data_IF_194263394503
#
_entry.id   IF_194263394503
#
_cell.length_a   1.000
_cell.length_b   1.000
_cell.length_c   1.000
_cell.angle_alpha   90.00
_cell.angle_beta   90.00
_cell.angle_gamma   90.00
#
_symmetry.space_group_name_H-M   'P 1'
#
loop_
_entity.id
_entity.type
_entity.pdbx_description
1 polymer ?
#
# COMPACT_ATOMS: atom_id res chain seq x y z
N UNK A 1 10.39 -7.92 -8.39
CA UNK A 1 12.15 -6.71 -9.12
C UNK A 1 12.48 -5.63 -8.50
N UNK A 2 13.38 -4.99 -8.90
CA UNK A 2 13.22 -3.11 -8.05
C UNK A 2 12.63 -2.56 -9.18
N UNK A 3 12.36 -1.37 -9.26
CA UNK A 3 12.33 -0.51 -10.23
C UNK A 3 13.55 0.93 -9.94
N UNK A 4 14.01 1.46 -11.03
CA UNK A 4 14.73 2.85 -10.68
C UNK A 4 13.16 3.77 -11.24
N UNK A 5 13.07 5.09 -10.17
CA UNK A 5 12.27 5.82 -10.93
C UNK A 5 13.05 6.84 -12.24
N UNK A 6 11.76 7.23 -13.34
CA UNK A 6 12.38 8.03 -14.14
C UNK A 6 10.91 9.41 -14.13
N UNK A 7 10.71 10.39 -14.85
CA UNK A 7 10.30 11.47 -14.74
C UNK A 7 8.93 11.13 -16.20
N UNK A 8 8.58 12.38 -16.42
CA UNK A 8 7.49 12.48 -17.58
C UNK A 8 8.43 12.09 -18.79
N UNK A 9 9.53 12.91 -18.43
CA UNK A 9 10.29 12.98 -19.79
C UNK A 9 11.27 11.30 -19.91
N UNK A 10 11.09 10.45 -19.10
CA UNK A 10 12.00 9.25 -19.05
C UNK A 10 13.04 9.50 -18.21
N UNK A 11 13.81 10.63 -17.90
CA UNK A 11 15.01 10.93 -17.40
C UNK A 11 14.91 10.30 -16.10
N UNK A 12 16.36 9.77 -15.63
CA UNK A 12 16.46 9.33 -14.14
C UNK A 12 16.55 9.66 -13.15
N UNK A 13 15.18 9.94 -12.28
CA UNK A 13 15.24 10.35 -10.88
C UNK A 13 15.98 9.56 -9.88
N UNK A 14 16.23 10.08 -9.10
CA UNK A 14 17.53 9.46 -7.83
C UNK A 14 16.83 8.39 -6.95
N UNK A 15 17.13 7.40 -6.70
CA UNK A 15 16.58 6.25 -6.04
C UNK A 15 15.62 4.84 -6.50
N UNK A 16 15.17 4.39 -5.81
CA UNK A 16 14.59 3.15 -6.51
C UNK A 16 13.49 2.66 -5.50
N UNK A 17 12.69 1.63 -6.23
CA UNK A 17 11.43 1.58 -5.18
C UNK A 17 12.09 -0.05 -4.72
N UNK A 18 12.24 -0.40 -3.54
CA UNK A 18 12.96 -1.42 -3.03
C UNK A 18 11.84 -1.92 -2.28
N UNK A 19 11.78 -3.37 -2.29
CA UNK A 19 10.39 -4.09 -1.49
C UNK A 19 10.77 -5.25 -1.49
N UNK A 20 10.86 -5.73 -0.06
CA UNK A 20 11.07 -6.81 0.55
C UNK A 20 10.84 -8.23 -0.69
N UNK A 21 12.18 -9.21 -0.66
CA UNK A 21 11.91 -10.00 -2.18
C UNK A 21 11.42 -11.30 -1.16
N UNK A 22 11.72 -11.95 -0.50
CA UNK A 22 11.42 -12.91 0.55
C UNK A 22 11.03 -13.30 1.41
N UNK A 23 10.08 -14.41 1.69
CA UNK A 23 9.26 -14.39 3.38
C UNK A 23 8.04 -13.49 3.21
N UNK A 24 7.62 -13.31 1.83
CA UNK A 24 6.06 -12.41 1.49
C UNK A 24 5.08 -13.65 2.08
N UNK A 25 4.81 -13.46 3.33
CA UNK A 25 3.67 -14.21 3.95
C UNK A 25 2.00 -13.14 4.04
N UNK A 26 1.45 -13.86 4.54
CA UNK A 26 0.02 -13.12 4.75
C UNK A 26 0.84 -11.70 5.94
N UNK A 27 1.09 -11.99 6.55
CA UNK A 27 1.42 -11.17 8.23
C UNK A 27 1.83 -9.97 7.28
N UNK A 28 2.74 -9.99 6.33
CA UNK A 28 3.47 -9.04 5.33
C UNK A 28 2.45 -8.25 4.38
N UNK A 29 2.01 -8.98 3.88
CA UNK A 29 0.36 -8.41 2.95
C UNK A 29 -0.05 -8.21 3.65
N UNK A 30 -0.70 -8.01 4.62
CA UNK A 30 -1.57 -7.44 5.76
C UNK A 30 -0.95 -5.63 6.21
N UNK A 31 0.24 -6.07 6.00
CA UNK A 31 1.15 -4.50 6.52
C UNK A 31 1.51 -3.48 5.57
N UNK A 32 1.87 -4.32 3.98
CA UNK A 32 2.79 -3.46 2.98
C UNK A 32 1.77 -4.15 1.63
N UNK A 33 2.53 -3.39 0.58
CA UNK A 33 2.33 -3.78 -0.26
C UNK A 33 3.82 -4.33 -0.91
N UNK A 34 4.09 -5.44 -1.56
CA UNK A 34 5.32 -5.75 -2.04
C UNK A 34 5.71 -5.44 -3.47
N UNK A 35 4.58 -5.27 -3.71
CA UNK A 35 4.80 -5.07 -5.87
C UNK A 35 5.38 -3.45 -6.08
N UNK A 36 4.95 -2.68 -5.14
CA UNK A 36 5.02 -1.58 -5.61
C UNK A 36 4.63 -1.13 -6.84
N UNK A 37 5.02 -2.11 -8.39
CA UNK A 37 4.52 -1.56 -9.46
C UNK A 37 3.58 -2.72 -9.43
N UNK A 38 1.67 -2.54 -9.68
CA UNK A 38 1.38 -3.74 -9.94
C UNK A 38 1.23 -4.82 -11.29
N UNK A 39 1.53 -4.03 -12.31
CA UNK A 39 1.92 -4.33 -13.68
C UNK A 39 3.61 -5.04 -13.86
N UNK A 40 4.53 -5.03 -12.82
CA UNK A 40 5.65 -6.08 -13.21
C UNK A 40 5.69 -7.34 -12.49
N UNK A 41 4.79 -7.56 -12.05
CA UNK A 41 4.23 -9.28 -11.18
C UNK A 41 4.15 -9.71 -12.78
N UNK A 42 4.91 -11.22 -12.62
CA UNK A 42 5.42 -12.09 -13.19
C UNK A 42 4.39 -13.47 -12.85
N UNK A 43 3.20 -13.91 -13.47
CA UNK A 43 2.68 -15.27 -12.51
C UNK A 43 2.50 -16.44 -13.77
N UNK A 44 2.65 -17.60 -12.82
CA UNK A 44 2.51 -18.73 -13.36
C UNK A 44 0.91 -19.00 -13.89
N UNK A 45 0.88 -19.18 -15.64
CA UNK A 45 -1.05 -19.94 -15.48
C UNK A 45 -1.66 -20.61 -14.82
N UNK A 46 -1.04 -21.78 -14.16
CA UNK A 46 -1.83 -22.53 -12.96
C UNK A 46 -1.92 -21.59 -11.59
N UNK A 47 -1.38 -20.49 -11.37
CA UNK A 47 -1.58 -19.73 -10.09
C UNK A 47 -2.36 -19.19 -10.14
N UNK A 48 -2.82 -18.67 -11.45
CA UNK A 48 -4.14 -17.63 -11.52
C UNK A 48 -5.71 -18.50 -12.19
N UNK A 49 -5.38 -19.97 -12.11
CA UNK A 49 -6.26 -20.95 -11.97
C UNK A 49 -6.87 -21.14 -11.09
N UNK A 50 -5.87 -21.52 -9.87
CA UNK A 50 -5.89 -21.69 -8.40
C UNK A 50 -6.52 -20.83 -7.64
N UNK A 51 -6.54 -19.44 -8.25
CA UNK A 51 -7.20 -18.68 -7.58
C UNK A 51 -8.46 -18.07 -8.18
N UNK A 52 -8.61 -18.75 -9.25
CA UNK A 52 -9.67 -18.06 -10.45
C UNK A 52 -11.69 -18.09 -8.99
N UNK A 53 -12.42 -17.13 -9.46
CA UNK A 53 -13.77 -17.38 -9.11
C UNK A 53 -14.64 -16.76 -10.20
N UNK A 54 -15.97 -17.32 -9.92
CA UNK A 54 -17.01 -16.81 -10.85
C UNK A 54 -17.61 -15.65 -10.13
N UNK A 55 -17.75 -14.74 -11.18
CA UNK A 55 -18.34 -13.22 -10.90
C UNK A 55 -19.14 -13.07 -12.27
N UNK A 56 -20.52 -12.12 -11.33
CA UNK A 56 -21.58 -12.27 -12.87
C UNK A 56 -21.56 -11.28 -13.40
N UNK A 57 -21.13 -10.60 -14.65
CA UNK A 57 -21.23 -9.33 -15.29
C UNK A 57 -22.18 -9.39 -16.14
N UNK A 58 -22.62 -8.03 -16.28
CA UNK A 58 -24.24 -7.95 -17.08
C UNK A 58 -25.28 -9.02 -16.67
N UNK A 59 -24.86 -10.13 -15.64
CA UNK A 59 -26.13 -10.71 -15.81
C UNK A 59 -25.77 -12.05 -16.59
N UNK A 60 -24.42 -12.53 -16.58
CA UNK A 60 -23.40 -13.67 -17.36
C UNK A 60 -22.61 -13.67 -16.29
N UNK A 61 -22.47 -14.98 -15.69
CA UNK A 61 -22.04 -15.83 -15.16
C UNK A 61 -20.31 -15.85 -16.25
N UNK A 62 -18.94 -15.79 -15.88
CA UNK A 62 -17.70 -15.95 -15.93
C UNK A 62 -16.81 -15.66 -15.21
N UNK A 63 -15.99 -16.73 -15.42
CA UNK A 63 -14.85 -17.06 -14.36
C UNK A 63 -14.17 -15.93 -14.96
N UNK A 64 -13.32 -14.93 -13.57
CA UNK A 64 -12.73 -14.23 -13.40
C UNK A 64 -11.12 -14.60 -12.94
N UNK A 65 -10.35 -13.75 -12.91
CA UNK A 65 -8.70 -14.12 -12.10
C UNK A 65 -8.29 -12.60 -11.28
N UNK A 66 -9.55 -11.55 -11.44
CA UNK A 66 -9.12 -9.91 -11.08
C UNK A 66 -10.44 -9.23 -10.61
N UNK A 67 -10.35 -9.46 -9.52
CA UNK A 67 -11.90 -8.14 -9.02
C UNK A 67 -12.06 -6.88 -9.51
N UNK A 68 -12.95 -6.71 -10.13
CA UNK A 68 -12.80 -5.40 -11.04
C UNK A 68 -13.62 -4.35 -10.32
N UNK A 69 -14.13 -4.61 -9.30
CA UNK A 69 -15.07 -3.73 -8.24
C UNK A 69 -13.67 -3.13 -7.73
N UNK A 70 -12.49 -3.95 -7.07
CA UNK A 70 -11.45 -3.75 -6.43
C UNK A 70 -10.44 -2.45 -7.18
N UNK A 71 -10.62 -1.45 -7.70
CA UNK A 71 -9.97 -0.55 -8.65
C UNK A 71 -9.10 -0.23 -7.72
N UNK A 72 -8.11 -0.27 -7.82
CA UNK A 72 -6.53 0.81 -7.14
C UNK A 72 -6.08 -0.16 -6.62
N UNK A 73 -6.47 -1.37 -6.05
CA UNK A 73 -6.20 -2.25 -5.27
C UNK A 73 -6.26 -3.82 -5.47
N UNK A 74 -6.53 -4.01 -6.73
CA UNK A 74 -6.64 -5.10 -7.38
C UNK A 74 -5.13 -5.74 -7.42
N UNK A 75 -3.66 -5.95 -7.65
CA UNK A 75 -2.87 -6.54 -7.56
C UNK A 75 -2.61 -7.26 -5.62
N UNK A 76 -2.65 -6.18 -4.87
CA UNK A 76 -3.00 -6.28 -3.71
C UNK A 76 -3.95 -7.86 -3.25
N UNK A 77 -4.52 -7.74 -3.71
CA UNK A 77 -5.69 -8.69 -3.56
C UNK A 77 -5.91 -10.25 -4.15
N UNK A 78 -4.89 -10.20 -5.45
CA UNK A 78 -4.68 -10.93 -6.33
C UNK A 78 -3.45 -11.75 -5.46
N UNK A 79 -2.60 -10.78 -4.72
CA UNK A 79 -1.20 -11.22 -3.97
C UNK A 79 -2.20 -12.36 -2.89
N UNK A 80 -2.61 -11.57 -1.82
CA UNK A 80 -3.55 -11.84 -1.09
C UNK A 80 -4.38 -13.31 -1.00
N UNK A 81 -5.31 -13.57 -2.21
CA UNK A 81 -5.80 -14.68 -2.50
C UNK A 81 -5.02 -15.96 -3.04
N UNK A 82 -3.72 -15.62 -3.73
CA UNK A 82 -2.77 -16.81 -3.92
C UNK A 82 -2.14 -17.28 -2.79
N UNK A 83 -1.82 -16.58 -1.26
CA UNK A 83 -1.41 -17.12 0.15
C UNK A 83 -3.02 -17.75 0.86
N UNK A 84 -3.94 -17.13 0.30
CA UNK A 84 -4.77 -17.79 1.24
C UNK A 84 -5.89 -19.08 0.05
N UNK A 85 -5.46 -19.04 -0.54
CA UNK A 85 -6.11 -20.65 -1.81
C UNK A 85 -4.96 -21.36 -1.68
N UNK A 86 -3.94 -21.09 -1.79
CA UNK A 86 -3.02 -22.12 -2.41
C UNK A 86 -1.60 -22.06 -1.31
N UNK A 87 -0.79 -23.14 -1.78
CA UNK A 87 0.66 -23.46 -1.22
C UNK A 87 1.62 -22.59 -2.02
N UNK A 88 1.38 -21.46 -3.11
CA UNK A 88 2.53 -20.88 -3.80
C UNK A 88 3.07 -19.85 -2.56
N UNK A 89 4.11 -19.69 -2.88
CA UNK A 89 4.88 -18.99 -2.45
C UNK A 89 5.42 -17.35 -3.37
N UNK A 90 5.35 -16.29 -3.23
CA UNK A 90 5.60 -15.39 -3.96
C UNK A 90 7.58 -14.37 -3.15
N UNK A 91 7.59 -14.44 -4.55
CA UNK A 91 9.50 -13.98 -4.48
C UNK A 91 9.46 -13.05 -5.28
N UNK A 92 10.30 -12.06 -5.07
CA UNK A 92 11.04 -10.96 -5.96
C UNK A 92 12.43 -11.61 -6.77
N UNK A 93 12.96 -10.86 -7.52
CA UNK A 93 13.89 -10.89 -8.29
C UNK A 93 15.15 -9.85 -7.30
N UNK A 94 15.99 -9.96 -7.03
CA UNK A 94 17.02 -9.17 -6.74
C UNK A 94 17.44 -8.28 -7.83
N UNK A 95 17.07 -7.90 -8.63
CA UNK A 95 17.58 -6.67 -9.88
C UNK A 95 16.62 -5.88 -10.40
N UNK A 96 17.42 -5.05 -10.64
CA UNK A 96 16.22 -3.85 -11.39
C UNK A 96 15.83 -3.95 -12.68
N UNK A 97 14.55 -4.33 -12.81
CA UNK A 97 14.23 -4.98 -14.57
C UNK A 97 13.15 -4.06 -14.81
N UNK A 98 12.50 -2.89 -14.21
CA UNK A 98 11.73 -2.11 -14.58
C UNK A 98 12.00 -0.41 -14.12
N UNK A 99 11.24 0.43 -15.21
CA UNK A 99 11.48 1.85 -15.18
C UNK A 99 10.19 2.19 -14.20
N UNK A 100 9.69 3.01 -12.98
CA UNK A 100 8.69 3.44 -12.33
C UNK A 100 8.38 5.07 -12.96
N UNK A 101 7.38 5.25 -14.09
CA UNK A 101 7.35 7.15 -14.27
C UNK A 101 6.58 7.31 -12.59
N UNK A 102 7.02 8.12 -12.35
CA UNK A 102 6.59 9.08 -10.97
C UNK A 102 5.63 10.15 -11.95
N UNK A 103 3.89 10.04 -11.67
CA UNK A 103 3.44 10.95 -11.85
C UNK A 103 2.56 11.50 -10.79
N UNK A 104 2.88 13.00 -10.99
CA UNK A 104 2.10 13.89 -9.75
C UNK A 104 0.86 14.00 -9.57
N UNK A 105 0.21 13.59 -10.87
CA UNK A 105 -1.16 13.58 -10.31
C UNK A 105 -1.82 12.21 -10.53
N UNK A 106 -1.60 10.93 -9.87
CA UNK A 106 -1.88 10.08 -10.22
C UNK A 106 -3.17 10.01 -9.70
N UNK A 107 -3.93 9.16 -9.77
CA UNK A 107 -5.68 8.90 -9.14
C UNK A 107 -5.70 8.18 -7.47
N UNK A 108 -4.67 8.38 -7.09
CA UNK A 108 -4.34 7.84 -5.50
C UNK A 108 -4.61 9.40 -4.58
N UNK A 109 -5.32 10.46 -5.33
CA UNK A 109 -5.39 11.50 -4.08
C UNK A 109 -6.39 11.31 -3.44
N UNK A 110 -7.31 10.67 -3.90
CA UNK A 110 -8.69 10.38 -2.89
C UNK A 110 -8.05 9.57 -1.47
N UNK A 111 -8.44 9.95 -0.17
CA UNK A 111 -8.12 9.53 1.11
C UNK A 111 -9.57 8.53 1.65
N UNK A 112 -10.51 8.87 1.03
CA UNK A 112 -11.85 8.68 1.73
C UNK A 112 -11.71 7.04 0.87
N UNK A 113 -12.00 7.70 -0.48
CA UNK A 113 -12.18 6.32 -1.52
C UNK A 113 -10.79 5.21 -1.38
N UNK A 114 -9.90 5.35 -0.50
CA UNK A 114 -8.79 4.25 -0.17
C UNK A 114 -9.46 3.65 0.46
N UNK A 115 -9.59 4.16 1.91
CA UNK A 115 -10.49 3.38 3.02
C UNK A 115 -11.41 2.50 2.99
N UNK A 116 -12.57 2.69 2.16
CA UNK A 116 -13.36 2.58 1.68
C UNK A 116 -12.94 0.60 0.94
N UNK A 117 -12.02 1.63 -0.51
CA UNK A 117 -11.65 0.36 -1.23
C UNK A 117 -10.21 -1.13 -0.16
N UNK A 118 -10.02 -0.29 1.01
CA UNK A 118 -9.31 -1.06 1.73
C UNK A 118 -10.41 -1.77 2.83
N UNK A 119 -11.51 -1.21 3.20
CA UNK A 119 -12.40 -2.04 3.66
C UNK A 119 -13.32 -3.06 2.57
N UNK A 120 -13.45 -2.91 1.38
CA UNK A 120 -14.09 -3.67 0.52
C UNK A 120 -12.89 -4.77 0.50
N UNK A 121 -11.55 -4.45 0.07
CA UNK A 121 -10.98 -5.83 -0.12
C UNK A 121 -10.74 -6.90 1.63
N UNK A 122 -10.81 -6.06 2.22
CA UNK A 122 -10.32 -6.82 3.55
C UNK A 122 -11.73 -7.61 3.73
N UNK A 123 -12.70 -7.27 3.61
CA UNK A 123 -14.17 -7.98 4.28
C UNK A 123 -13.96 -9.11 2.80
N UNK A 124 -13.61 -8.74 1.37
CA UNK A 124 -13.56 -9.99 0.39
C UNK A 124 -12.77 -10.65 0.72
N UNK A 125 -11.03 -10.63 1.14
CA UNK A 125 -10.63 -11.56 1.18
C UNK A 125 -10.79 -12.31 2.81
N UNK A 126 -11.15 -11.51 3.49
CA UNK A 126 -11.93 -12.10 5.37
C UNK A 126 -12.36 -13.59 5.03
N UNK A 127 -13.20 -13.69 3.79
CA UNK A 127 -14.63 -14.65 3.86
C UNK A 127 -13.96 -16.02 3.10
N UNK A 128 -12.08 -15.65 2.53
CA UNK A 128 -11.22 -17.05 2.31
C UNK A 128 -10.87 -17.61 3.53
N UNK A 129 -10.65 -16.97 4.13
CA UNK A 129 -10.45 -17.82 5.88
C UNK A 129 -10.03 -17.06 6.95
N UNK A 130 -11.60 -16.83 7.14
CA UNK A 130 -11.53 -15.94 8.72
C UNK A 130 -10.92 -15.93 9.65
N UNK A 131 -10.36 -17.48 10.36
CA UNK A 131 -9.22 -18.09 11.08
C UNK A 131 -8.02 -17.07 10.72
N UNK A 132 -7.20 -17.66 9.24
CA UNK A 132 -5.77 -16.94 9.13
C UNK A 132 -6.14 -15.19 9.81
N UNK A 133 -7.18 -14.69 9.31
CA UNK A 133 -7.13 -13.26 8.52
C UNK A 133 -7.67 -12.20 10.09
N UNK A 134 -8.41 -13.08 11.32
CA UNK A 134 -8.88 -12.77 12.47
C UNK A 134 -7.27 -11.85 13.25
N UNK A 135 -6.14 -12.16 13.33
CA UNK A 135 -5.45 -11.42 13.85
C UNK A 135 -4.58 -10.31 13.28
N UNK A 136 -5.17 -10.36 11.73
CA UNK A 136 -4.62 -9.27 11.32
C UNK A 136 -5.38 -8.01 11.21
N UNK A 137 -6.76 -8.33 11.51
CA UNK A 137 -7.72 -7.28 10.96
C UNK A 137 -7.16 -5.56 11.41
N UNK A 138 -7.21 -5.25 12.43
CA UNK A 138 -6.70 -4.07 13.62
C UNK A 138 -5.48 -3.73 13.22
N UNK A 139 -4.39 -4.61 12.79
CA UNK A 139 -3.30 -4.21 12.50
C UNK A 139 -3.44 -3.83 10.81
N UNK A 140 -3.68 -4.22 9.99
CA UNK A 140 -3.89 -4.14 8.89
C UNK A 140 -4.74 -2.80 8.62
N UNK A 141 -5.65 -2.69 9.17
CA UNK A 141 -6.55 -0.92 9.36
C UNK A 141 -4.92 0.25 9.88
N UNK A 142 -4.60 -0.66 11.16
CA UNK A 142 -3.55 0.69 11.05
C UNK A 142 -2.11 0.85 10.29
N UNK A 143 -1.82 -0.15 9.54
CA UNK A 143 -0.76 0.06 8.69
C UNK A 143 -1.57 0.92 7.30
N UNK A 144 -2.68 0.97 7.10
CA UNK A 144 -3.14 1.38 6.03
C UNK A 144 -3.37 2.94 5.93
N UNK A 145 -3.92 3.19 7.29
CA UNK A 145 -4.29 4.24 8.10
C UNK A 145 -2.92 5.15 8.11
N UNK A 146 -2.00 4.48 8.71
CA UNK A 146 -0.65 5.36 8.49
C UNK A 146 0.21 5.74 7.36
N UNK A 147 -0.19 4.53 6.07
CA UNK A 147 -0.05 5.05 4.74
C UNK A 147 -0.28 6.35 4.80
N UNK A 148 -1.95 6.08 4.52
CA UNK A 148 -3.09 7.38 3.93
C UNK A 148 -2.22 8.58 4.15
N UNK A 149 -1.99 8.69 5.79
CA UNK A 149 -1.60 9.67 6.52
C UNK A 149 -0.43 10.39 6.25
N UNK A 150 0.73 9.27 5.76
CA UNK A 150 2.20 10.14 5.35
C UNK A 150 1.76 10.16 3.84
N UNK A 151 0.38 9.81 2.70
CA UNK A 151 0.39 10.60 2.04
C UNK A 151 -0.53 12.15 2.16
N UNK A 152 -1.45 12.11 3.16
CA UNK A 152 -2.17 13.03 3.36
C UNK A 152 -0.71 14.66 3.77
N UNK A 153 0.64 13.98 4.60
CA UNK A 153 1.57 14.63 4.79
C UNK A 153 1.97 15.41 3.38
N UNK A 154 2.33 14.72 2.32
CA UNK A 154 2.66 15.00 0.77
C UNK A 154 1.61 16.13 0.07
N UNK A 155 0.44 15.83 0.48
CA UNK A 155 -0.33 16.80 -0.35
C UNK A 155 -0.63 18.23 0.90
N UNK A 156 0.02 18.48 2.24
CA UNK A 156 0.07 19.55 2.84
C UNK A 156 -1.27 19.57 3.20
N UNK A 157 -2.23 18.44 3.55
CA UNK A 157 -3.17 18.58 4.33
C UNK A 157 -2.92 17.75 5.77
N UNK A 158 -2.38 18.92 6.54
CA UNK A 158 -1.55 18.60 8.05
C UNK A 158 -3.22 18.14 9.10
N UNK A 159 -4.51 18.83 9.11
CA UNK A 159 -5.27 18.48 9.50
C UNK A 159 -5.66 16.51 9.65
N UNK A 160 -6.02 16.12 8.00
CA UNK A 160 -6.56 14.84 8.09
C UNK A 160 -5.15 13.84 8.03
N UNK A 161 -3.76 14.61 8.54
CA UNK A 161 -2.36 13.34 8.34
C UNK A 161 -2.72 13.08 9.37
N UNK A 162 -3.41 14.32 11.19
CA UNK A 162 -3.19 14.33 12.16
C UNK A 162 -4.21 13.06 12.35
N UNK A 163 -5.61 13.29 12.00
CA UNK A 163 -7.10 12.61 12.36
C UNK A 163 -6.42 11.21 11.89
N UNK A 164 -5.56 11.19 10.68
CA UNK A 164 -5.36 9.33 9.98
C UNK A 164 -4.52 8.99 10.78
N UNK A 165 -3.74 9.36 11.11
CA UNK A 165 -2.01 8.52 12.01
C UNK A 165 -3.00 8.31 13.73
N UNK A 166 -4.24 9.45 14.14
CA UNK A 166 -4.63 9.10 15.28
C UNK A 166 -5.80 7.78 14.81
N UNK A 167 -6.09 7.53 14.49
CA UNK A 167 -7.28 6.32 13.88
C UNK A 167 -6.36 5.15 13.28
N UNK A 168 -5.11 5.42 13.01
CA UNK A 168 -3.76 4.36 12.98
C UNK A 168 -3.70 4.24 14.15
N UNK A 169 -3.40 5.05 15.07
CA UNK A 169 -2.80 4.48 16.57
C UNK A 169 -4.10 3.64 17.05
N UNK A 170 -4.86 4.19 16.96
CA UNK A 170 -6.70 3.74 18.14
C UNK A 170 -7.29 2.63 17.49
N UNK A 171 -6.70 2.10 15.92
CA UNK A 171 -7.16 0.49 15.16
C UNK A 171 -6.13 -0.63 16.09
N UNK A 172 -4.93 -0.07 16.16
CA UNK A 172 -3.77 -0.80 16.78
C UNK A 172 -2.55 -0.16 17.05
N UNK A 173 -2.82 0.14 18.70
CA UNK A 173 -1.26 0.72 18.84
C UNK A 173 -0.05 0.17 18.70
N UNK A 174 -0.15 -1.26 18.88
CA UNK A 174 1.42 -2.06 18.57
C UNK A 174 1.92 -1.74 17.37
N UNK A 175 1.41 -1.14 16.68
CA UNK A 175 2.23 -0.45 15.11
C UNK A 175 3.36 0.62 15.78
N UNK A 176 3.18 1.20 17.05
CA UNK A 176 4.44 2.47 17.83
C UNK A 176 5.04 1.49 18.31
N UNK A 177 5.00 -0.27 18.24
CA UNK A 177 6.00 -0.97 18.32
C UNK A 177 7.08 -1.51 17.23
N UNK A 178 6.26 -1.57 16.52
CA UNK A 178 6.10 -2.38 15.11
C UNK A 178 7.59 -0.98 14.50
N UNK A 179 7.06 -0.03 14.28
CA UNK A 179 7.58 1.21 13.85
C UNK A 179 7.89 2.43 14.19
N UNK A 180 8.20 2.53 15.63
CA UNK A 180 7.85 3.82 16.24
C UNK A 180 8.75 4.94 15.83
N UNK A 181 9.37 5.17 14.42
CA UNK A 181 10.29 5.98 14.05
C UNK A 181 9.43 6.52 12.97
N UNK A 182 8.48 5.81 11.94
CA UNK A 182 7.70 6.19 11.08
C UNK A 182 6.52 6.15 11.41
N UNK A 183 5.90 6.23 12.56
CA UNK A 183 4.67 6.54 13.44
C UNK A 183 5.06 7.90 13.72
N UNK A 184 6.05 7.96 14.83
CA UNK A 184 6.43 9.61 15.48
C UNK A 184 6.90 10.62 14.29
N UNK A 185 7.52 10.44 13.42
CA UNK A 185 8.17 11.37 12.14
C UNK A 185 6.56 11.54 11.55
N UNK A 186 5.60 10.68 11.25
CA UNK A 186 4.44 11.06 10.56
C UNK A 186 3.55 12.27 11.50
N UNK A 187 3.48 11.62 12.73
CA UNK A 187 2.88 12.62 13.92
C UNK A 187 3.29 14.21 13.99
N UNK A 188 4.77 14.18 14.09
CA UNK A 188 5.35 15.00 14.58
C UNK A 188 5.35 16.13 12.86
N UNK A 189 5.46 15.37 11.61
CA UNK A 189 5.10 16.43 10.52
C UNK A 189 3.70 16.81 10.27
N UNK A 190 2.55 15.97 10.78
CA UNK A 190 1.29 16.54 10.77
C UNK A 190 1.12 17.51 11.71
N UNK A 191 1.69 17.82 12.66
CA UNK A 191 1.94 18.58 13.59
C UNK A 191 2.24 19.73 13.21
N UNK A 192 3.30 19.58 12.88
CA UNK A 192 4.16 20.66 12.24
C UNK A 192 3.20 21.84 11.11
N UNK A 193 2.54 20.70 9.94
CA UNK A 193 1.45 21.04 9.12
C UNK A 193 0.68 22.44 9.97
N UNK A 194 0.17 21.64 10.87
CA UNK A 194 -1.08 22.55 11.42
C UNK A 194 -0.80 23.80 12.55
N UNK A 195 0.54 23.85 12.56
CA UNK A 195 1.01 24.44 13.73
C UNK A 195 1.99 25.75 12.98
N UNK A 196 2.68 25.51 11.86
CA UNK A 196 3.84 26.35 11.36
C UNK A 196 3.35 26.84 10.17
N UNK A 197 3.76 28.25 9.94
CA UNK A 197 3.79 28.92 8.84
C UNK A 197 4.23 27.77 7.58
N UNK A 198 3.65 27.98 6.61
CA UNK A 198 4.12 27.57 5.53
C UNK A 198 5.50 27.59 4.61
N UNK A 199 6.41 28.80 5.08
CA UNK A 199 7.60 28.96 5.13
C UNK A 199 8.80 27.98 5.50
N UNK A 200 8.12 28.21 6.66
CA UNK A 200 9.06 27.56 8.10
C UNK A 200 9.25 25.86 7.69
N UNK A 201 7.59 25.54 7.45
CA UNK A 201 7.46 23.88 7.01
C UNK A 201 8.36 23.47 5.95
N UNK A 202 8.57 24.19 5.13
CA UNK A 202 9.15 24.46 3.59
C UNK A 202 10.22 23.75 4.22
N UNK A 203 11.22 24.39 5.12
CA UNK A 203 12.53 24.67 5.23
C UNK A 203 12.69 23.50 6.34
N UNK A 204 11.85 23.00 6.56
CA UNK A 204 12.00 21.46 7.65
C UNK A 204 11.59 20.32 6.81
N UNK A 205 10.88 20.60 6.06
CA UNK A 205 10.70 19.37 5.15
C UNK A 205 11.54 19.16 3.97
N UNK A 206 12.32 20.15 3.06
CA UNK A 206 13.52 20.01 2.56
C UNK A 206 14.84 19.51 3.57
N UNK A 207 15.54 19.54 5.30
CA UNK A 207 15.89 18.95 5.76
C UNK A 207 15.61 17.26 5.74
N UNK A 208 14.80 17.25 6.07
CA UNK A 208 13.82 15.65 6.38
C UNK A 208 14.03 15.10 4.82
N UNK A 209 14.45 15.87 3.57
CA UNK A 209 14.23 15.46 2.66
C UNK A 209 15.82 14.75 2.39
N UNK A 210 16.73 15.75 2.61
CA UNK A 210 18.04 15.61 2.83
C UNK A 210 18.45 14.36 3.50
N UNK A 211 18.21 14.05 4.69
CA UNK A 211 18.42 13.13 5.75
C UNK A 211 18.05 11.95 5.51
N UNK A 212 17.16 11.51 4.58
CA UNK A 212 16.26 10.30 4.20
C UNK A 212 17.19 10.20 2.82
N UNK A 213 18.18 10.50 1.82
CA UNK A 213 18.84 9.79 1.04
C UNK A 213 20.23 9.56 1.56
#
# INVERSE_FOLDING_TARGET
SYSCFIDSDSQPIPGTQAARLNNIDIAYLMRYNPLGNGSAAVYRRQVLEGIQFQQSVQGIGQTAYFDEELRMSQDIEVLRRIILKTDWSIEGIPTILTMYRINPNSVSSNFDKKVKIWQQLFSKTYVLNPELLAPYQSISKAYELKYLARRAIRLRHGLAALQLIGQSLQSNWKILLEEPKTVLAIALAAGALCLMPNPLYVRLEAVGMTLKA
#
